data_IF_582828221311
#
_entry.id   IF_582828221311
#
_cell.length_a   1.000
_cell.length_b   1.000
_cell.length_c   1.000
_cell.angle_alpha   90.00
_cell.angle_beta   90.00
_cell.angle_gamma   90.00
#
_symmetry.space_group_name_H-M   'P 1'
#
loop_
_entity.id
_entity.type
_entity.pdbx_description
1 polymer ?
#
# COMPACT_ATOMS: atom_id res chain seq x y z
N UNK A 1 -34.35 8.03 -9.23
CA UNK A 1 -34.55 8.02 -7.34
C UNK A 1 -34.80 9.44 -7.52
N UNK A 2 -35.21 10.11 -6.69
CA UNK A 2 -35.14 11.56 -5.95
C UNK A 2 -33.89 11.82 -5.41
N UNK A 3 -34.16 13.23 -5.48
CA UNK A 3 -32.38 13.87 -4.79
C UNK A 3 -32.77 13.76 -3.02
N UNK A 4 -33.75 13.55 -2.58
CA UNK A 4 -33.67 13.35 -1.39
C UNK A 4 -33.21 11.78 -1.01
N UNK A 5 -33.56 11.14 -1.44
CA UNK A 5 -33.43 9.84 -1.07
C UNK A 5 -32.26 9.33 -1.57
N UNK A 6 -31.01 9.84 -2.43
CA UNK A 6 -29.54 9.83 -2.32
C UNK A 6 -29.52 10.53 -0.95
N UNK A 7 -29.51 11.69 -0.98
CA UNK A 7 -29.40 12.75 0.27
C UNK A 7 -29.06 11.87 1.68
N UNK A 8 -30.30 11.05 1.87
CA UNK A 8 -31.15 10.55 3.20
C UNK A 8 -29.72 9.47 3.33
N UNK A 9 -30.25 8.51 2.31
CA UNK A 9 -29.10 7.32 2.15
C UNK A 9 -27.65 7.82 2.20
N UNK A 10 -27.19 9.08 2.34
CA UNK A 10 -25.18 9.59 2.41
C UNK A 10 -25.73 9.62 3.47
N UNK A 11 -26.39 10.87 3.94
CA UNK A 11 -26.38 10.98 5.37
C UNK A 11 -26.15 10.02 6.52
N UNK A 12 -27.46 8.53 6.41
CA UNK A 12 -27.07 7.90 7.38
C UNK A 12 -25.83 6.72 6.77
N UNK A 13 -25.36 6.76 5.66
CA UNK A 13 -23.77 6.20 5.59
C UNK A 13 -22.58 6.66 6.70
N UNK A 14 -22.80 8.20 6.32
CA UNK A 14 -21.90 8.62 6.90
C UNK A 14 -21.87 9.22 8.21
N UNK A 15 -23.31 8.74 9.35
CA UNK A 15 -23.48 9.02 10.90
C UNK A 15 -23.77 10.43 10.95
N UNK A 16 -24.30 10.93 10.01
CA UNK A 16 -23.88 12.22 10.01
C UNK A 16 -25.49 12.81 10.51
N UNK A 17 -26.16 14.07 11.07
CA UNK A 17 -26.96 14.19 11.97
C UNK A 17 -27.82 15.66 10.80
N UNK A 18 -28.71 15.92 10.86
CA UNK A 18 -29.30 16.97 9.65
C UNK A 18 -29.06 18.12 10.30
N UNK A 19 -28.92 18.55 11.44
CA UNK A 19 -28.49 19.56 12.43
C UNK A 19 -26.94 20.38 11.75
N UNK A 20 -26.18 18.90 11.31
CA UNK A 20 -24.85 19.30 10.91
C UNK A 20 -24.59 19.86 9.42
N UNK A 21 -25.87 19.00 9.10
CA UNK A 21 -26.08 19.45 7.51
C UNK A 21 -26.52 21.10 7.19
N UNK A 22 -27.37 21.32 8.10
CA UNK A 22 -27.93 22.42 8.04
C UNK A 22 -27.04 23.62 8.54
N UNK A 23 -26.20 23.65 9.25
CA UNK A 23 -25.06 23.98 9.67
C UNK A 23 -24.30 24.56 8.67
N UNK A 24 -23.88 23.32 7.92
CA UNK A 24 -23.11 23.50 6.84
C UNK A 24 -23.20 24.88 5.73
N UNK A 25 -24.71 24.36 5.86
CA UNK A 25 -25.76 25.10 4.58
C UNK A 25 -25.76 26.64 5.01
N UNK A 26 -25.44 26.92 6.29
CA UNK A 26 -26.44 28.64 6.73
C UNK A 26 -27.95 28.18 6.90
N UNK A 27 -28.49 27.05 6.91
CA UNK A 27 -30.12 27.14 6.56
C UNK A 27 -31.09 26.34 7.69
N UNK A 28 -31.82 27.02 8.05
CA UNK A 28 -32.36 25.98 9.44
C UNK A 28 -32.39 24.14 9.31
N UNK A 29 -32.51 23.58 10.34
CA UNK A 29 -32.75 22.30 10.90
C UNK A 29 -33.85 22.14 10.10
N UNK A 30 -35.18 22.55 10.34
CA UNK A 30 -36.53 22.09 9.62
C UNK A 30 -36.33 22.81 7.91
N UNK A 31 -35.57 23.47 7.27
CA UNK A 31 -35.56 23.73 6.18
C UNK A 31 -35.10 22.52 5.36
N UNK A 32 -33.90 21.83 6.06
CA UNK A 32 -33.36 20.87 6.01
C UNK A 32 -34.34 18.99 5.54
N UNK A 33 -34.86 19.53 6.66
CA UNK A 33 -36.03 18.30 7.42
C UNK A 33 -37.30 18.66 6.57
N UNK A 34 -37.54 19.30 5.69
CA UNK A 34 -38.43 19.86 4.92
C UNK A 34 -38.25 19.25 3.63
N UNK A 35 -37.00 18.95 2.94
CA UNK A 35 -36.56 19.51 1.99
C UNK A 35 -36.04 17.49 1.55
N UNK A 36 -35.58 16.85 2.74
CA UNK A 36 -35.32 15.55 3.09
C UNK A 36 -36.59 15.47 2.56
N UNK A 37 -37.95 15.26 3.40
CA UNK A 37 -39.09 14.95 3.43
C UNK A 37 -39.95 15.16 2.34
N UNK A 38 -39.43 15.94 0.84
CA UNK A 38 -40.38 16.30 -0.44
C UNK A 38 -41.14 17.21 -0.19
N UNK A 39 -41.20 17.97 1.32
CA UNK A 39 -42.58 19.26 1.53
C UNK A 39 -41.90 19.98 0.49
N UNK A 40 -40.88 20.50 0.56
CA UNK A 40 -40.61 21.87 0.00
C UNK A 40 -39.28 21.45 -1.12
N UNK A 41 -38.94 21.84 -2.45
CA UNK A 41 -37.75 21.81 -2.97
C UNK A 41 -37.19 22.87 -3.06
N UNK A 42 -35.85 22.76 -2.54
CA UNK A 42 -34.51 23.32 -3.02
C UNK A 42 -34.57 23.85 -4.09
N UNK A 43 -33.31 25.14 -4.58
CA UNK A 43 -33.36 24.97 -6.00
C UNK A 43 -31.88 23.98 -6.25
N UNK A 44 -31.59 24.18 -7.11
CA UNK A 44 -30.70 23.20 -8.12
C UNK A 44 -28.92 23.32 -7.44
N UNK A 45 -29.22 24.88 -7.16
CA UNK A 45 -27.72 24.96 -6.55
C UNK A 45 -27.43 24.50 -5.03
N UNK A 46 -28.61 24.51 -4.14
CA UNK A 46 -28.96 23.91 -2.60
C UNK A 46 -28.76 22.30 -2.84
N UNK A 47 -29.40 22.09 -3.76
CA UNK A 47 -29.32 20.36 -3.92
C UNK A 47 -27.80 20.26 -4.43
N UNK A 48 -26.97 20.81 -5.50
CA UNK A 48 -25.42 20.66 -5.74
C UNK A 48 -24.71 21.02 -4.16
N UNK A 49 -24.91 21.75 -3.67
CA UNK A 49 -24.35 22.14 -2.21
C UNK A 49 -24.61 21.04 -1.35
N UNK A 50 -25.73 20.30 -0.85
CA UNK A 50 -25.97 19.13 -0.38
C UNK A 50 -24.74 17.91 -1.02
N UNK A 51 -25.22 17.68 -2.15
CA UNK A 51 -24.45 16.79 -2.67
C UNK A 51 -22.69 16.99 -2.18
N UNK A 52 -22.51 17.99 -2.51
CA UNK A 52 -21.09 18.43 -2.40
C UNK A 52 -20.76 18.47 -1.13
N UNK A 53 -21.11 18.87 -0.10
CA UNK A 53 -20.67 18.69 1.54
C UNK A 53 -21.29 16.52 1.62
N UNK A 54 -21.90 16.08 1.32
CA UNK A 54 -22.07 14.99 1.18
C UNK A 54 -21.14 13.64 0.50
N UNK A 55 -20.15 14.34 -0.33
CA UNK A 55 -19.36 13.81 -0.87
C UNK A 55 -20.42 13.30 -2.23
N UNK A 56 -21.56 13.51 -2.76
CA UNK A 56 -21.92 12.89 -4.00
C UNK A 56 -21.05 13.85 -5.05
N UNK A 57 -20.06 13.14 -6.10
CA UNK A 57 -19.76 13.47 -7.18
C UNK A 57 -20.71 13.80 -8.75
N UNK A 58 -21.24 12.65 -8.90
CA UNK A 58 -21.44 11.82 -10.03
C UNK A 58 -23.30 11.65 -10.21
N UNK A 59 -23.54 12.92 -9.80
CA UNK A 59 -25.21 12.96 -9.22
C UNK A 59 -25.51 13.84 -11.10
N UNK A 60 -26.24 13.30 -11.79
CA UNK A 60 -26.68 13.48 -13.23
C UNK A 60 -28.13 13.66 -13.04
N UNK A 61 -28.87 14.75 -13.34
CA UNK A 61 -30.02 15.17 -13.33
C UNK A 61 -30.86 14.59 -14.75
N UNK A 62 -31.62 13.45 -14.57
CA UNK A 62 -32.64 12.98 -15.49
C UNK A 62 -33.39 14.00 -16.78
N UNK A 63 -34.30 13.98 -17.44
CA UNK A 63 -34.81 14.59 -18.31
C UNK A 63 -36.31 14.37 -18.27
N UNK A 64 -36.73 13.16 -16.76
CA UNK A 64 -37.80 13.05 -16.27
C UNK A 64 -38.13 13.75 -14.81
N UNK A 65 -37.12 14.09 -14.51
CA UNK A 65 -36.81 14.89 -12.79
C UNK A 65 -36.66 14.48 -11.84
N UNK A 66 -36.00 13.12 -12.55
CA UNK A 66 -34.79 12.41 -11.87
C UNK A 66 -33.75 12.36 -11.42
N UNK A 67 -33.35 11.84 -10.35
CA UNK A 67 -31.46 11.98 -10.05
C UNK A 67 -30.79 10.51 -10.46
N UNK A 68 -30.12 10.03 -11.20
CA UNK A 68 -29.36 9.15 -11.06
C UNK A 68 -27.78 9.40 -10.26
N UNK A 69 -27.27 8.98 -9.45
CA UNK A 69 -26.32 8.84 -9.36
C UNK A 69 -25.34 7.59 -9.92
N UNK A 70 -24.45 7.81 -10.68
CA UNK A 70 -23.72 6.93 -11.16
C UNK A 70 -23.13 6.16 -10.19
N UNK A 71 -23.18 4.70 -10.41
CA UNK A 71 -22.52 4.00 -9.34
C UNK A 71 -21.19 4.59 -9.38
N UNK A 72 -20.95 4.87 -7.92
CA UNK A 72 -19.63 5.58 -7.74
C UNK A 72 -18.81 4.34 -7.60
N UNK A 73 -17.83 4.29 -8.43
CA UNK A 73 -16.98 3.23 -8.34
C UNK A 73 -16.08 3.96 -7.04
N UNK A 74 -16.69 3.36 -5.93
CA UNK A 74 -15.84 3.55 -4.88
C UNK A 74 -14.69 4.02 -5.09
N UNK A 75 -13.99 5.15 -5.31
CA UNK A 75 -12.82 5.54 -5.16
C UNK A 75 -12.15 4.67 -4.08
N UNK A 76 -12.17 3.50 -3.73
CA UNK A 76 -11.29 3.28 -3.17
C UNK A 76 -10.12 4.38 -3.07
N UNK A 77 -9.69 4.62 -1.48
CA UNK A 77 -8.89 5.86 -1.40
C UNK A 77 -7.83 5.85 -1.93
N UNK A 78 -7.27 6.21 -3.40
CA UNK A 78 -6.18 6.13 -4.53
C UNK A 78 -5.01 5.92 -2.68
N UNK A 79 -5.00 4.75 -2.84
CA UNK A 79 -3.45 4.65 -1.50
C UNK A 79 -2.35 5.00 -2.01
N UNK A 80 -1.56 5.52 -1.36
CA UNK A 80 -0.32 6.23 -2.37
C UNK A 80 0.40 5.57 -3.11
N UNK A 81 0.65 5.54 -4.03
CA UNK A 81 1.18 4.69 -5.11
C UNK A 81 2.93 5.50 -5.27
N UNK A 82 3.77 4.58 -4.33
CA UNK A 82 5.32 5.24 -4.51
C UNK A 82 5.83 3.86 -5.16
N UNK A 83 6.72 4.36 -6.07
CA UNK A 83 7.45 4.01 -6.79
C UNK A 83 9.08 3.98 -6.43
N UNK A 84 9.49 3.00 -6.20
CA UNK A 84 10.90 2.74 -5.89
C UNK A 84 11.51 1.71 -7.15
N UNK A 85 12.85 2.04 -7.16
CA UNK A 85 14.34 1.34 -8.08
C UNK A 85 14.29 0.03 -8.22
N UNK A 86 14.38 -1.00 -9.55
CA UNK A 86 14.64 -1.90 -9.16
C UNK A 86 15.92 -2.61 -9.95
N UNK A 87 16.59 -3.59 -8.78
CA UNK A 87 17.93 -3.56 -9.31
C UNK A 87 18.34 -5.30 -9.76
N UNK A 88 19.07 -5.76 -10.28
CA UNK A 88 19.00 -7.13 -10.45
C UNK A 88 20.04 -7.75 -9.18
N UNK A 89 20.22 -8.82 -8.57
CA UNK A 89 20.63 -9.38 -7.65
C UNK A 89 22.21 -8.56 -7.99
N UNK A 90 22.65 -8.34 -8.78
CA UNK A 90 24.37 -8.23 -8.79
C UNK A 90 24.87 -6.97 -8.10
N UNK A 91 23.53 -6.11 -9.27
CA UNK A 91 23.84 -4.64 -8.76
C UNK A 91 23.23 -4.41 -6.90
N UNK A 92 22.65 -4.79 -6.28
CA UNK A 92 22.32 -4.48 -4.99
C UNK A 92 23.86 -4.87 -4.19
N UNK A 93 24.94 -5.66 -4.63
CA UNK A 93 26.21 -5.88 -3.76
C UNK A 93 26.59 -4.62 -3.62
N UNK A 94 26.30 -3.55 -4.35
CA UNK A 94 26.94 -2.17 -5.01
C UNK A 94 26.07 -1.84 -3.81
N UNK A 95 25.22 -1.58 -2.98
CA UNK A 95 23.95 -0.50 -2.25
C UNK A 95 24.74 -0.59 -0.63
N UNK A 96 25.61 -0.99 -0.21
CA UNK A 96 26.43 -0.98 0.89
C UNK A 96 26.89 1.12 1.29
N UNK A 97 26.57 1.49 2.34
CA UNK A 97 26.51 2.79 2.66
C UNK A 97 27.75 3.40 1.98
N UNK A 98 29.09 2.51 2.01
CA UNK A 98 30.50 2.11 2.12
C UNK A 98 30.91 3.05 0.33
N UNK A 99 29.74 2.36 -0.15
CA UNK A 99 29.89 2.82 -1.71
C UNK A 99 28.23 3.04 -2.80
N UNK A 100 28.26 4.55 -2.54
CA UNK A 100 27.28 4.98 -2.99
C UNK A 100 27.78 4.80 -4.77
N UNK A 101 27.94 4.19 -5.18
CA UNK A 101 28.54 4.42 -6.38
C UNK A 101 26.95 4.05 -7.18
N UNK A 102 26.15 3.94 -6.86
CA UNK A 102 25.17 3.41 -7.72
C UNK A 102 24.21 4.31 -7.56
N UNK A 103 23.70 5.40 -8.97
CA UNK A 103 22.02 6.19 -8.36
C UNK A 103 21.33 5.59 -9.40
N UNK A 104 20.03 6.39 -9.03
CA UNK A 104 19.16 5.74 -9.33
C UNK A 104 18.97 5.63 -11.01
N UNK A 105 20.19 5.99 -11.65
CA UNK A 105 20.18 5.85 -13.67
C UNK A 105 20.55 4.43 -13.73
N UNK A 106 20.83 3.63 -12.63
CA UNK A 106 21.41 2.73 -12.60
C UNK A 106 20.40 1.44 -12.52
N UNK A 107 19.68 2.24 -12.15
CA UNK A 107 18.10 0.94 -12.05
C UNK A 107 17.42 -0.06 -13.60
N UNK A 108 17.22 -0.77 -13.43
CA UNK A 108 16.59 -1.40 -15.16
C UNK A 108 15.60 -1.34 -14.93
N UNK A 109 14.50 -0.72 -14.31
CA UNK A 109 12.97 -0.19 -14.13
C UNK A 109 12.49 0.45 -12.65
N UNK A 110 11.42 0.52 -12.65
CA UNK A 110 10.32 1.30 -11.04
C UNK A 110 9.19 0.39 -11.37
N UNK A 111 9.23 0.16 -9.86
CA UNK A 111 8.31 -0.69 -8.91
C UNK A 111 7.33 0.21 -9.10
N UNK A 112 6.01 -0.06 -8.81
CA UNK A 112 5.14 0.79 -8.12
C UNK A 112 4.24 -0.37 -7.08
N UNK A 113 4.51 0.51 -5.61
CA UNK A 113 3.99 -0.14 -4.31
C UNK A 113 2.95 0.91 -4.02
N UNK A 114 2.05 0.50 -2.81
CA UNK A 114 1.59 1.20 -1.91
C UNK A 114 2.36 1.02 -0.56
N UNK A 115 3.34 0.06 -0.73
CA UNK A 115 3.98 0.22 0.95
C UNK A 115 4.67 1.92 0.88
N UNK A 116 4.98 2.58 1.64
CA UNK A 116 6.02 3.92 1.71
C UNK A 116 7.34 3.28 2.75
N UNK A 117 8.14 2.96 1.74
CA UNK A 117 9.96 3.30 2.55
C UNK A 117 10.81 4.40 2.32
N UNK A 118 11.60 4.12 2.64
CA UNK A 118 12.68 5.00 2.78
C UNK A 118 13.12 5.94 1.29
N UNK A 119 13.73 7.08 1.18
CA UNK A 119 13.72 7.09 0.10
C UNK A 119 14.79 6.26 -1.10
N UNK A 120 16.10 5.64 -0.25
CA UNK A 120 16.90 4.53 -0.56
C UNK A 120 16.60 3.36 -0.80
N UNK A 121 14.71 3.13 -0.56
CA UNK A 121 14.41 1.21 -0.52
C UNK A 121 14.22 1.04 -2.06
N UNK A 122 14.81 -0.01 -2.38
CA UNK A 122 14.83 -0.62 -3.82
C UNK A 122 14.01 -2.00 -3.99
N UNK A 123 13.67 -2.53 -5.14
CA UNK A 123 13.40 -3.78 -4.97
C UNK A 123 14.64 -4.47 -6.09
N UNK A 124 14.17 -6.29 -5.27
CA UNK A 124 15.22 -6.83 -5.83
C UNK A 124 14.41 -8.00 -6.43
N UNK A 125 14.79 -8.60 -7.05
CA UNK A 125 14.60 -10.34 -7.45
C UNK A 125 14.61 -11.55 -6.71
N UNK A 126 13.88 -12.05 -6.03
CA UNK A 126 13.92 -12.96 -5.22
C UNK A 126 14.79 -14.60 -6.31
N UNK A 127 15.66 -14.86 -5.38
CA UNK A 127 17.05 -15.76 -6.51
C UNK A 127 16.82 -17.18 -6.05
N UNK A 128 16.53 -18.42 -6.24
CA UNK A 128 16.63 -19.43 -5.89
C UNK A 128 15.87 -19.61 -4.77
N UNK A 129 15.70 -21.17 -4.32
CA UNK A 129 14.46 -22.05 -3.64
C UNK A 129 14.55 -21.51 -2.14
N UNK A 130 15.78 -20.98 -1.02
CA UNK A 130 16.25 -21.05 0.37
C UNK A 130 14.80 -19.76 0.87
N UNK A 131 14.15 -19.53 0.37
CA UNK A 131 12.84 -18.65 0.71
C UNK A 131 11.24 -19.40 0.49
N UNK A 132 11.83 -20.21 -0.08
CA UNK A 132 10.39 -21.05 -0.55
C UNK A 132 9.68 -21.65 0.48
N UNK A 133 9.08 -21.43 1.15
CA UNK A 133 8.50 -22.23 2.29
C UNK A 133 7.74 -23.69 2.03
N UNK A 134 7.44 -24.18 3.11
CA UNK A 134 7.01 -25.76 2.49
C UNK A 134 5.11 -25.69 1.97
N UNK A 135 4.73 -26.26 1.39
CA UNK A 135 3.11 -26.12 1.04
C UNK A 135 2.23 -25.81 2.45
N UNK A 136 1.94 -24.69 1.95
CA UNK A 136 0.81 -24.16 3.70
C UNK A 136 1.18 -23.54 4.19
N UNK A 137 2.71 -23.50 4.89
CA UNK A 137 3.28 -22.07 5.41
C UNK A 137 3.05 -20.76 4.85
N UNK A 138 3.14 -20.12 5.78
CA UNK A 138 3.15 -18.59 5.52
C UNK A 138 3.77 -17.72 5.89
N UNK A 139 4.84 -16.79 6.28
CA UNK A 139 4.87 -15.95 4.50
C UNK A 139 5.96 -17.25 3.74
N UNK A 140 5.94 -17.09 1.96
CA UNK A 140 6.73 -17.65 1.41
C UNK A 140 7.28 -16.85 0.50
N UNK A 141 8.54 -16.56 -0.31
CA UNK A 141 9.04 -15.65 -1.38
C UNK A 141 9.38 -16.92 -2.14
N UNK A 142 8.56 -17.38 -2.70
CA UNK A 142 9.22 -17.81 -4.32
C UNK A 142 10.26 -17.45 -5.21
N UNK A 143 10.98 -17.91 -6.00
CA UNK A 143 11.92 -17.41 -7.05
C UNK A 143 11.51 -16.92 -8.51
N UNK A 144 11.68 -15.53 -8.37
CA UNK A 144 11.13 -14.31 -9.37
C UNK A 144 9.78 -13.43 -8.71
N UNK A 145 9.67 -13.48 -7.05
CA UNK A 145 8.69 -12.32 -6.65
C UNK A 145 9.88 -11.46 -6.63
N UNK A 146 9.05 -10.30 -6.14
CA UNK A 146 9.40 -9.18 -6.01
C UNK A 146 9.43 -8.89 -4.13
N UNK A 147 11.03 -8.23 -4.17
CA UNK A 147 10.78 -7.86 -2.33
C UNK A 147 11.57 -6.30 -2.22
N UNK A 148 10.98 -5.56 -1.58
CA UNK A 148 11.11 -4.02 -1.50
C UNK A 148 12.20 -4.08 -0.46
N UNK A 149 13.56 -3.93 -0.18
CA UNK A 149 14.65 -3.60 0.61
C UNK A 149 14.52 -2.42 1.04
N UNK A 150 14.43 -2.40 2.71
CA UNK A 150 14.31 -0.42 2.87
C UNK A 150 16.14 -0.75 4.13
N UNK A 151 17.22 -0.49 3.44
CA UNK A 151 18.23 -0.07 4.18
C UNK A 151 18.26 0.97 5.37
N UNK A 152 17.09 1.65 5.50
CA UNK A 152 17.18 2.55 6.50
C UNK A 152 15.88 2.28 7.63
N UNK A 153 15.21 1.34 7.05
CA UNK A 153 14.64 0.55 8.48
C UNK A 153 15.23 -0.84 9.70
N UNK A 154 15.22 -0.41 10.37
CA UNK A 154 16.10 -1.13 11.85
C UNK A 154 15.28 -2.93 11.39
N UNK A 155 16.38 -3.44 10.93
CA UNK A 155 16.02 -5.00 11.19
C UNK A 155 16.44 -5.98 12.64
N UNK A 156 14.87 -6.21 13.16
CA UNK A 156 15.00 -6.75 14.56
C UNK A 156 14.90 -8.34 13.98
N UNK A 157 14.82 -9.19 15.44
CA UNK A 157 15.29 -10.87 15.09
C UNK A 157 13.46 -10.70 15.02
N UNK A 158 13.60 -11.83 13.86
CA UNK A 158 12.12 -12.28 13.13
C UNK A 158 11.74 -11.50 11.90
N UNK A 159 12.13 -10.36 11.32
CA UNK A 159 12.06 -9.75 10.29
C UNK A 159 13.02 -10.79 9.20
N UNK A 160 12.41 -10.56 8.26
CA UNK A 160 13.07 -11.05 6.70
C UNK A 160 14.26 -9.22 6.02
N UNK A 161 15.33 -9.72 5.82
CA UNK A 161 16.50 -8.90 5.61
C UNK A 161 17.52 -9.24 4.70
N UNK A 162 18.22 -8.75 3.89
CA UNK A 162 19.23 -9.04 3.14
C UNK A 162 20.34 -8.65 3.68
N UNK A 163 21.63 -9.64 3.80
CA UNK A 163 22.38 -9.93 4.44
C UNK A 163 23.09 -10.23 3.36
N UNK A 164 24.58 -9.48 3.54
CA UNK A 164 26.16 -9.59 3.02
C UNK A 164 27.05 -10.65 3.69
N UNK A 165 27.50 -11.11 3.18
CA UNK A 165 28.32 -12.24 3.28
C UNK A 165 29.92 -11.82 3.64
N UNK A 166 31.15 -13.23 3.68
CA UNK A 166 32.12 -13.07 3.14
C UNK A 166 32.01 -13.09 1.78
N UNK A 167 32.78 -12.12 1.15
CA UNK A 167 33.11 -12.56 -0.36
C UNK A 167 32.02 -12.08 -1.03
N UNK A 168 31.61 -10.72 -0.86
CA UNK A 168 30.25 -9.80 -1.63
C UNK A 168 28.92 -10.55 -2.50
N UNK A 169 28.82 -11.72 -1.25
CA UNK A 169 27.75 -12.99 -1.46
C UNK A 169 26.77 -11.75 -0.98
N UNK A 170 25.45 -12.07 -1.48
CA UNK A 170 24.22 -11.29 -0.94
C UNK A 170 23.27 -12.96 -0.88
N UNK A 171 22.28 -12.72 0.67
CA UNK A 171 21.10 -13.40 0.89
C UNK A 171 20.10 -12.83 1.62
N UNK A 172 18.87 -13.31 1.04
CA UNK A 172 17.89 -13.04 1.64
C UNK A 172 16.81 -14.12 2.52
N UNK A 173 17.00 -14.09 3.78
CA UNK A 173 17.19 -14.26 4.86
C UNK A 173 15.79 -14.06 5.80
N UNK A 174 15.46 -14.91 7.27
CA UNK A 174 15.14 -14.20 8.23
C UNK A 174 15.99 -14.21 9.27
N UNK A 175 16.23 -13.25 9.99
CA UNK A 175 16.73 -12.84 10.52
C UNK A 175 16.40 -13.33 12.15
N UNK A 176 16.84 -14.21 13.03
CA UNK A 176 16.50 -14.88 14.31
C UNK A 176 17.71 -14.81 15.16
N UNK A 177 17.26 -14.81 16.84
CA UNK A 177 18.17 -14.65 17.48
C UNK A 177 18.36 -15.94 18.33
N UNK A 178 19.03 -16.65 18.92
CA UNK A 178 19.17 -17.65 19.41
C UNK A 178 20.00 -17.84 20.57
N UNK A 179 19.87 -17.66 21.72
CA UNK A 179 20.93 -17.75 23.41
C UNK A 179 21.98 -17.02 23.15
N UNK A 180 21.65 -15.32 22.78
CA UNK A 180 22.39 -14.27 22.18
C UNK A 180 23.20 -14.19 21.09
N UNK A 181 23.08 -15.16 20.25
CA UNK A 181 23.64 -15.44 19.04
C UNK A 181 22.99 -14.95 17.87
N UNK A 182 23.22 -14.37 16.72
CA UNK A 182 22.64 -14.10 15.64
C UNK A 182 22.36 -15.07 14.53
N UNK A 183 21.52 -15.28 13.54
CA UNK A 183 21.49 -16.14 12.61
C UNK A 183 20.43 -15.72 11.82
N UNK A 184 21.03 -16.30 10.37
CA UNK A 184 20.10 -16.21 9.09
C UNK A 184 19.43 -17.07 8.64
N UNK A 185 18.09 -17.46 8.92
CA UNK A 185 17.16 -18.68 8.71
C UNK A 185 16.54 -18.89 7.10
N UNK A 186 16.59 -19.71 6.50
CA UNK A 186 15.78 -19.90 5.13
C UNK A 186 14.56 -20.24 6.13
N UNK A 187 13.36 -20.23 4.93
CA UNK A 187 12.31 -20.78 5.02
C UNK A 187 11.83 -22.08 4.69
N UNK A 188 12.85 -22.28 3.55
CA UNK A 188 13.01 -23.65 3.22
C UNK A 188 13.95 -24.69 4.34
N UNK A 189 13.51 -25.89 4.75
CA UNK A 189 14.17 -26.46 5.48
C UNK A 189 15.20 -27.26 5.38
N UNK A 190 14.94 -27.12 3.66
CA UNK A 190 16.23 -27.95 3.13
C UNK A 190 17.37 -27.18 3.19
N UNK A 191 17.46 -26.02 3.27
CA UNK A 191 18.96 -25.05 3.65
C UNK A 191 19.17 -24.71 5.01
N UNK A 192 20.47 -25.02 4.94
CA UNK A 192 20.98 -24.86 6.59
C UNK A 192 20.85 -23.08 6.74
N UNK A 193 20.42 -23.16 8.20
CA UNK A 193 20.44 -21.83 8.96
C UNK A 193 22.28 -21.58 9.05
N UNK A 194 22.56 -19.98 9.09
CA UNK A 194 24.02 -19.79 9.12
C UNK A 194 23.97 -18.79 9.87
N UNK A 195 25.11 -18.74 10.94
CA UNK A 195 25.65 -17.80 12.10
C UNK A 195 26.01 -16.32 11.49
N UNK A 196 25.21 -15.31 11.45
CA UNK A 196 25.21 -13.94 11.49
C UNK A 196 26.12 -13.62 12.53
N UNK A 197 27.89 -13.18 12.17
CA UNK A 197 28.98 -13.41 13.02
C UNK A 197 29.28 -11.92 12.13
N UNK A 198 31.17 -11.46 12.46
CA UNK A 198 31.75 -10.43 12.60
C UNK A 198 31.65 -10.50 10.63
N UNK A 199 31.39 -11.55 10.06
CA UNK A 199 31.62 -11.08 8.80
C UNK A 199 30.32 -11.23 7.44
N UNK A 200 28.90 -11.35 8.63
CA UNK A 200 28.10 -10.82 7.88
C UNK A 200 27.25 -9.71 8.35
N UNK A 201 26.77 -8.59 7.33
CA UNK A 201 25.93 -7.65 7.64
C UNK A 201 25.07 -7.67 7.12
N UNK A 202 24.03 -7.26 7.89
CA UNK A 202 22.72 -6.83 7.63
C UNK A 202 22.57 -5.70 6.97
N UNK A 203 22.06 -5.43 5.03
CA UNK A 203 22.00 -4.25 4.51
C UNK A 203 20.22 -3.87 4.28
N UNK A 204 19.45 -4.07 4.71
CA UNK A 204 17.81 -3.93 5.05
C UNK A 204 17.35 -5.06 4.87
N UNK A 205 16.08 -4.15 5.52
CA UNK A 205 14.76 -4.91 5.71
C UNK A 205 14.04 -4.99 4.65
N UNK A 206 13.42 -6.31 4.35
CA UNK A 206 12.04 -6.22 3.91
C UNK A 206 11.04 -6.06 3.93
N UNK A 207 10.24 -4.89 3.71
CA UNK A 207 9.43 -4.67 4.20
C UNK A 207 7.96 -4.46 3.04
N UNK A 208 8.41 -4.94 2.26
CA UNK A 208 7.10 -5.39 1.29
C UNK A 208 7.51 -6.68 0.12
N UNK A 209 6.44 -7.51 -0.80
CA UNK A 209 6.69 -8.48 -1.63
C UNK A 209 5.29 -8.89 -2.72
N UNK A 210 5.91 -8.69 -3.69
CA UNK A 210 4.74 -8.71 -4.67
C UNK A 210 5.24 -9.44 -5.63
N UNK A 211 4.52 -10.08 -6.96
CA UNK A 211 5.03 -10.94 -8.04
C UNK A 211 4.92 -9.35 -9.46
N UNK A 212 6.01 -9.61 -10.11
CA UNK A 212 5.88 -8.76 -11.24
C UNK A 212 4.76 -8.69 -11.76
N UNK A 213 4.46 -7.46 -12.77
CA UNK A 213 3.02 -7.27 -12.96
C UNK A 213 3.16 -7.81 -14.36
N UNK A 214 4.02 -8.44 -14.72
CA UNK A 214 4.30 -9.25 -16.26
C UNK A 214 3.80 -10.63 -16.18
N UNK A 215 3.84 -11.25 -14.86
CA UNK A 215 3.13 -12.85 -15.09
C UNK A 215 1.67 -12.74 -15.14
N UNK A 216 0.84 -12.04 -15.37
CA UNK A 216 -0.32 -11.41 -15.35
C UNK A 216 -0.78 -11.19 -16.67
N UNK A 217 0.26 -10.58 -17.21
CA UNK A 217 -0.22 -9.87 -18.85
C UNK A 217 -0.57 -10.45 -20.17
#
# INVERSE_FOLDING_TARGET
>A
MNWYDIAKQRIDQLGLSQDKVAEHLGVTKGAVSHWLNGRRNPSIQEIGAIFQYLGVTDARFNADGTFSVGESTEQKPVKPQFEYPFFSHVQAGMFTPEFRTFTQRDAEGWVSTTKKASEVAFWLEVEGHSMTAPAGSRPSFPEGMLILVDPEDPVDPGDFCIARLCGDEFTFKKLIKDSGQVFLQPLNPQFPIMPCNEQCRVVGKVVASQWPDEIFG
#
